data_IF_595391981975
#
_entry.id   IF_595391981975
#
_cell.length_a   1.000
_cell.length_b   1.000
_cell.length_c   1.000
_cell.angle_alpha   90.00
_cell.angle_beta   90.00
_cell.angle_gamma   90.00
#
_symmetry.space_group_name_H-M   'P 1'
#
loop_
_entity.id
_entity.type
_entity.pdbx_description
1 polymer ?
#
# COMPACT_ATOMS: atom_id res chain seq x y z
N UNK A 1 -1.03 4.04 -15.73
CA UNK A 1 0.36 4.54 -15.10
C UNK A 1 0.87 2.88 -15.72
N UNK A 2 2.09 2.79 -16.46
CA UNK A 2 3.00 1.58 -16.04
C UNK A 2 3.91 2.00 -15.61
N UNK A 3 4.29 0.84 -14.51
CA UNK A 3 5.18 1.44 -13.71
C UNK A 3 6.73 1.23 -14.49
N UNK A 4 8.14 0.80 -13.91
CA UNK A 4 9.48 0.61 -15.03
C UNK A 4 9.30 -0.55 -15.37
N UNK A 5 8.72 -1.66 -14.71
CA UNK A 5 9.11 -3.13 -14.70
C UNK A 5 7.60 -3.35 -15.60
N UNK A 6 6.94 -2.58 -16.12
CA UNK A 6 5.77 -2.45 -17.01
C UNK A 6 4.34 -3.06 -16.40
N UNK A 7 4.14 -2.99 -14.71
CA UNK A 7 2.89 -3.18 -14.13
C UNK A 7 2.18 -2.29 -14.37
N UNK A 8 0.76 -2.78 -14.86
CA UNK A 8 -0.41 -1.74 -14.73
C UNK A 8 -1.41 -2.25 -13.99
N UNK A 9 -1.62 -1.45 -13.38
CA UNK A 9 -3.31 -1.47 -12.20
C UNK A 9 -4.40 -0.69 -12.89
N UNK A 10 -5.30 -1.71 -13.54
CA UNK A 10 -6.65 -0.59 -13.55
C UNK A 10 -7.64 -0.81 -13.08
N UNK A 11 -8.24 0.40 -12.59
CA UNK A 11 -9.33 0.85 -11.80
C UNK A 11 -10.65 0.60 -12.62
N UNK A 12 -11.70 -0.34 -12.04
CA UNK A 12 -12.53 -0.13 -12.63
C UNK A 12 -13.60 0.06 -11.77
N UNK A 13 -15.00 0.61 -12.20
CA UNK A 13 -16.42 0.86 -11.18
C UNK A 13 -17.38 -0.07 -11.36
N UNK A 14 -17.25 -1.10 -9.93
CA UNK A 14 -18.34 -1.89 -9.72
C UNK A 14 -19.95 -1.41 -8.94
N UNK A 15 -20.45 -1.93 -8.79
CA UNK A 15 -21.54 -1.59 -7.78
C UNK A 15 -21.67 -2.55 -6.86
N UNK A 16 -21.34 -3.81 -6.90
CA UNK A 16 -20.94 -4.41 -5.56
C UNK A 16 -19.51 -4.65 -5.20
N UNK A 17 -18.63 -4.31 -4.83
CA UNK A 17 -17.30 -4.97 -4.93
C UNK A 17 -17.05 -4.70 -3.48
N UNK A 18 -16.81 -6.43 -3.00
CA UNK A 18 -16.52 -7.39 -2.06
C UNK A 18 -15.49 -7.75 -2.15
N UNK A 19 -14.14 -7.01 -1.39
CA UNK A 19 -12.58 -7.77 -1.34
C UNK A 19 -12.80 -8.63 -0.04
N UNK A 20 -12.08 -9.87 -0.07
CA UNK A 20 -12.08 -10.55 1.12
C UNK A 20 -11.54 -9.86 1.95
N UNK A 21 -11.39 -9.61 3.71
CA UNK A 21 -10.75 -8.89 4.40
C UNK A 21 -9.42 -9.11 4.62
N UNK A 22 -8.33 -10.01 4.31
CA UNK A 22 -6.92 -10.13 4.15
C UNK A 22 -6.26 -9.85 2.32
N UNK A 23 -7.36 -8.92 1.14
CA UNK A 23 -7.04 -8.33 0.19
C UNK A 23 -6.11 -7.31 0.47
N UNK A 24 -5.31 -7.40 -0.08
CA UNK A 24 -4.62 -5.93 -0.62
C UNK A 24 -3.82 -6.25 -1.39
N UNK A 25 -3.14 -4.26 -1.75
CA UNK A 25 -2.05 -4.38 -3.17
C UNK A 25 -1.14 -3.77 -2.46
N UNK A 26 0.39 -5.10 -2.32
CA UNK A 26 1.35 -4.90 -1.94
C UNK A 26 2.48 -3.87 -2.74
N UNK A 27 3.23 -2.46 -2.51
CA UNK A 27 4.30 -1.51 -2.84
C UNK A 27 5.43 -1.76 -1.99
N UNK A 28 6.28 -2.72 -3.04
CA UNK A 28 7.54 -2.59 -2.19
C UNK A 28 8.53 -1.48 -2.43
N UNK A 29 9.04 -1.22 -1.06
CA UNK A 29 10.20 -0.05 -0.88
C UNK A 29 11.88 -0.78 -1.01
N UNK A 30 12.73 0.22 -1.14
CA UNK A 30 13.85 -0.41 -1.21
C UNK A 30 14.71 -0.44 0.48
N UNK A 31 14.36 0.51 1.01
CA UNK A 31 14.69 0.49 2.46
C UNK A 31 13.24 1.12 3.35
N UNK A 32 13.70 0.72 4.90
CA UNK A 32 12.86 1.12 6.02
C UNK A 32 12.72 2.63 6.19
N UNK A 33 13.63 3.16 5.44
CA UNK A 33 13.47 4.85 5.48
C UNK A 33 12.55 5.09 4.68
N UNK A 34 12.19 4.54 3.33
CA UNK A 34 11.28 5.00 2.51
C UNK A 34 9.98 4.32 2.51
N UNK A 35 9.96 3.84 3.47
CA UNK A 35 8.74 3.09 4.21
C UNK A 35 8.30 4.33 5.60
N UNK A 36 9.13 4.49 6.05
CA UNK A 36 9.06 5.68 7.13
C UNK A 36 8.61 6.93 6.47
N UNK A 37 9.64 7.51 5.47
CA UNK A 37 9.25 9.11 4.78
C UNK A 37 7.48 8.13 4.61
N UNK A 38 7.38 7.29 3.67
CA UNK A 38 5.77 7.69 3.25
C UNK A 38 5.13 7.43 3.95
N UNK A 39 5.51 6.78 5.33
CA UNK A 39 3.87 6.80 5.68
C UNK A 39 3.64 8.24 6.91
N UNK A 40 5.00 8.98 7.09
CA UNK A 40 5.13 9.98 7.35
C UNK A 40 4.12 11.67 6.41
N UNK A 41 4.65 11.35 5.00
CA UNK A 41 3.51 11.89 4.29
C UNK A 41 2.26 11.74 4.15
N UNK A 42 2.03 10.18 4.47
CA UNK A 42 0.67 10.01 4.45
C UNK A 42 -0.11 10.46 6.03
N UNK A 43 0.34 10.52 6.67
CA UNK A 43 -0.08 10.95 7.83
C UNK A 43 -0.35 12.59 8.07
N UNK A 44 0.84 13.29 7.69
CA UNK A 44 0.42 14.64 7.37
C UNK A 44 -0.30 15.24 5.93
N UNK A 45 -0.68 14.64 5.35
CA UNK A 45 -1.64 14.81 4.02
C UNK A 45 -2.89 14.41 4.78
N UNK A 46 -3.00 13.63 5.86
CA UNK A 46 -4.19 14.03 6.81
C UNK A 46 -5.18 11.87 6.18
N UNK A 47 -4.71 11.11 6.12
CA UNK A 47 -4.33 9.51 6.16
C UNK A 47 -4.80 8.93 7.45
N UNK A 48 -5.47 8.89 7.72
CA UNK A 48 -5.58 7.26 8.90
C UNK A 48 -4.65 6.35 8.53
N UNK A 49 -3.10 6.19 8.95
CA UNK A 49 -2.10 5.59 9.08
C UNK A 49 -1.53 5.29 10.47
N UNK A 50 -1.16 4.10 10.79
CA UNK A 50 -0.47 3.43 11.70
C UNK A 50 1.09 3.52 11.52
N UNK A 51 1.94 3.52 12.82
CA UNK A 51 3.17 3.48 12.37
C UNK A 51 3.28 2.08 11.53
N UNK A 52 4.69 2.11 10.59
CA UNK A 52 5.09 0.69 10.44
C UNK A 52 5.62 -0.19 11.56
N UNK A 53 5.64 -1.40 11.31
CA UNK A 53 5.75 -2.42 12.47
C UNK A 53 6.91 -3.45 11.31
N UNK A 54 7.80 -4.05 12.45
CA UNK A 54 8.54 -5.22 12.29
C UNK A 54 7.78 -6.35 12.46
N UNK A 55 7.51 -7.31 11.13
CA UNK A 55 6.83 -8.73 10.89
C UNK A 55 7.83 -9.42 9.54
N UNK A 56 7.20 -9.97 8.89
CA UNK A 56 8.02 -10.45 7.94
C UNK A 56 8.86 -9.40 7.02
N UNK A 57 8.45 -8.19 7.18
CA UNK A 57 9.90 -7.11 6.77
C UNK A 57 8.68 -5.95 7.39
N UNK A 58 9.63 -4.76 7.61
CA UNK A 58 9.09 -3.16 7.81
C UNK A 58 7.72 -2.54 6.94
N UNK A 59 6.86 -2.62 7.81
CA UNK A 59 5.46 -2.83 7.22
C UNK A 59 4.29 -1.81 7.68
N UNK A 60 3.52 -1.33 7.00
CA UNK A 60 1.82 -0.85 7.21
C UNK A 60 1.01 -1.02 6.51
N UNK A 61 -0.20 -0.75 6.67
CA UNK A 61 -1.55 -0.51 6.08
C UNK A 61 -2.03 0.12 5.94
N UNK A 62 -2.87 0.72 4.69
CA UNK A 62 -3.47 2.25 4.85
C UNK A 62 -4.36 1.85 3.41
N UNK A 63 -6.00 2.08 4.10
CA UNK A 63 -6.82 2.48 3.03
C UNK A 63 -6.96 3.22 2.31
N UNK A 64 -7.19 2.73 0.97
CA UNK A 64 -6.95 3.93 -0.06
C UNK A 64 -7.75 4.80 -0.35
N UNK A 65 -7.44 6.39 -0.58
CA UNK A 65 -8.66 7.17 -0.80
C UNK A 65 -9.33 7.00 -2.06
N UNK A 66 -10.92 7.01 -2.04
CA UNK A 66 -11.93 6.75 -3.05
C UNK A 66 -12.98 6.52 -2.55
N UNK A 67 -13.96 7.13 -2.99
CA UNK A 67 -15.72 6.32 -3.06
C UNK A 67 -15.90 4.83 -3.56
N UNK A 68 -14.71 4.71 -4.38
CA UNK A 68 -14.79 3.84 -5.43
C UNK A 68 -14.27 2.86 -5.41
N UNK A 69 -12.95 2.89 -4.60
CA UNK A 69 -12.17 1.86 -4.18
C UNK A 69 -11.51 1.38 -2.93
N UNK A 70 -12.49 1.03 -2.07
CA UNK A 70 -12.52 0.27 -0.82
C UNK A 70 -11.29 -0.60 -1.21
N UNK A 71 -10.02 -0.71 -1.17
CA UNK A 71 -8.76 -1.49 -1.26
C UNK A 71 -7.58 -1.21 0.13
N UNK A 72 -7.28 -2.21 0.45
CA UNK A 72 -6.65 -1.83 1.50
C UNK A 72 -4.95 -1.80 0.83
N UNK A 73 -3.64 -1.09 1.02
CA UNK A 73 -2.46 -0.93 0.51
C UNK A 73 -1.55 -1.43 1.34
N UNK A 74 -0.29 -2.60 1.54
CA UNK A 74 0.31 -2.46 2.10
C UNK A 74 1.76 -2.34 1.88
N UNK A 75 2.11 -1.27 2.46
CA UNK A 75 3.55 -0.60 2.09
C UNK A 75 4.70 -1.59 3.12
N UNK A 76 5.79 -1.73 2.45
CA UNK A 76 6.22 -3.08 3.16
C UNK A 76 8.19 -2.54 2.46
N UNK A 77 9.47 -2.67 3.15
CA UNK A 77 10.59 -3.02 2.83
C UNK A 77 10.25 -3.84 1.97
N UNK A 78 10.90 -4.26 0.41
CA UNK A 78 11.61 -5.01 -0.14
C UNK A 78 12.03 -6.54 0.75
N UNK A 79 11.81 -7.44 0.67
CA UNK A 79 12.76 -8.63 1.36
C UNK A 79 14.12 -8.70 -0.03
N UNK A 80 14.90 -9.02 0.04
CA UNK A 80 15.82 -9.44 -1.27
C UNK A 80 15.67 -10.87 -0.73
N UNK A 81 15.05 -11.71 -1.88
CA UNK A 81 14.73 -12.77 -1.93
C UNK A 81 16.29 -13.16 -2.23
N UNK A 82 16.82 -14.17 -0.98
CA UNK A 82 18.25 -14.79 -1.58
C UNK A 82 17.78 -15.75 -2.73
#
# INVERSE_FOLDING_TARGET
MLDEDGFVLTLMKGKEINYPKTFHIGFSQRSEDQVGEINKRMKKDGFDVKPPVHSHGYTYYVNAPGDYCRSTLLISQALNQL
#
